data_IF_831694072430
#
_entry.id   IF_831694072430
#
_cell.length_a   1.000
_cell.length_b   1.000
_cell.length_c   1.000
_cell.angle_alpha   90.00
_cell.angle_beta   90.00
_cell.angle_gamma   90.00
#
_symmetry.space_group_name_H-M   'P 1'
#
loop_
_entity.id
_entity.type
_entity.pdbx_description
1 polymer ?
#
# COMPACT_ATOMS: atom_id res chain seq x y z
N UNK A 1 8.29 3.96 -12.79
CA UNK A 1 8.95 2.66 -11.64
C UNK A 1 7.62 1.44 -11.83
N UNK A 2 8.11 0.61 -12.20
CA UNK A 2 7.32 -0.54 -12.53
C UNK A 2 6.49 -1.14 -10.97
N UNK A 3 5.65 -2.11 -11.41
CA UNK A 3 4.76 -2.48 -10.00
C UNK A 3 6.21 -3.59 -9.53
N UNK A 4 6.63 -4.20 -10.54
CA UNK A 4 7.37 -5.21 -10.48
C UNK A 4 8.91 -4.49 -9.06
N UNK A 5 9.51 -3.33 -9.63
CA UNK A 5 9.99 -2.56 -8.77
C UNK A 5 9.23 -2.43 -7.69
N UNK A 6 7.96 -2.15 -7.64
CA UNK A 6 7.67 -1.55 -5.60
C UNK A 6 7.33 -2.63 -5.32
N UNK A 7 7.29 -3.86 -5.89
CA UNK A 7 6.82 -4.93 -4.92
C UNK A 7 8.70 -5.50 -4.23
N UNK A 8 9.53 -5.19 -5.21
CA UNK A 8 11.19 -5.59 -4.63
C UNK A 8 11.56 -4.93 -3.95
N UNK A 9 11.05 -3.54 -3.71
CA UNK A 9 11.61 -2.57 -3.27
C UNK A 9 11.25 -2.32 -1.84
N UNK A 10 9.31 -3.27 -1.65
CA UNK A 10 8.69 -3.16 -0.33
C UNK A 10 9.01 -4.62 0.32
N UNK A 11 8.30 -4.26 0.98
CA UNK A 11 8.48 -5.54 2.54
C UNK A 11 7.52 -6.86 2.21
N UNK A 12 6.78 -6.36 0.79
CA UNK A 12 6.34 -7.74 0.06
C UNK A 12 7.04 -8.90 -0.16
N UNK A 13 6.27 -10.27 -0.14
CA UNK A 13 6.94 -11.68 -0.28
C UNK A 13 6.20 -12.18 -1.54
N UNK A 14 6.77 -12.10 -2.71
CA UNK A 14 5.77 -13.02 -3.59
C UNK A 14 5.64 -14.25 -3.68
N UNK A 15 5.95 -15.07 -2.69
CA UNK A 15 5.41 -16.08 -2.55
C UNK A 15 4.36 -16.22 -1.58
N UNK A 16 3.89 -15.11 -0.39
CA UNK A 16 2.88 -14.84 0.63
C UNK A 16 2.30 -14.47 -0.43
N UNK A 17 2.16 -13.53 -1.39
CA UNK A 17 1.00 -13.07 -2.32
C UNK A 17 0.41 -13.84 -3.33
N UNK A 18 1.28 -15.07 -3.79
CA UNK A 18 1.04 -16.04 -4.28
C UNK A 18 0.28 -16.84 -4.03
N UNK A 19 0.44 -17.21 -2.92
CA UNK A 19 0.22 -18.15 -1.38
C UNK A 19 -1.91 -17.97 -1.15
N UNK A 20 -2.00 -16.36 -0.99
CA UNK A 20 -3.14 -15.80 -0.60
C UNK A 20 -3.60 -15.74 -1.80
N UNK A 21 -3.36 -15.61 -2.92
CA UNK A 21 -3.92 -15.28 -4.10
C UNK A 21 -4.57 -17.01 -4.34
N UNK A 22 -3.85 -17.91 -3.94
CA UNK A 22 -4.23 -19.16 -4.25
C UNK A 22 -3.86 -19.18 -5.96
N UNK A 23 -2.49 -18.69 -6.35
CA UNK A 23 -2.24 -19.02 -7.23
C UNK A 23 -0.55 -19.26 -7.45
N UNK A 24 0.35 -19.92 -8.41
CA UNK A 24 1.37 -20.51 -8.72
C UNK A 24 2.40 -19.26 -8.57
N UNK A 25 3.30 -19.35 -7.96
CA UNK A 25 4.58 -18.35 -8.15
C UNK A 25 4.79 -17.33 -9.83
N UNK A 26 5.19 -18.54 -10.78
CA UNK A 26 5.08 -17.97 -11.98
C UNK A 26 4.02 -17.16 -12.85
N UNK A 27 2.92 -17.81 -12.53
CA UNK A 27 1.48 -17.09 -12.83
C UNK A 27 1.36 -15.80 -12.05
N UNK A 28 1.50 -15.24 -10.93
CA UNK A 28 1.55 -14.40 -10.05
C UNK A 28 3.16 -13.44 -11.21
N UNK A 29 4.23 -13.68 -11.36
CA UNK A 29 5.14 -12.83 -12.38
C UNK A 29 4.55 -12.76 -13.52
N UNK A 30 3.93 -13.66 -14.13
CA UNK A 30 3.26 -13.62 -15.69
C UNK A 30 2.09 -12.26 -14.86
N UNK A 31 1.62 -12.11 -14.20
CA UNK A 31 0.33 -11.05 -13.92
C UNK A 31 0.92 -9.98 -14.11
N UNK A 32 2.08 -9.79 -12.80
CA UNK A 32 2.63 -8.77 -12.77
C UNK A 32 3.81 -7.55 -14.03
N UNK A 33 4.14 -8.87 -14.98
CA UNK A 33 4.56 -8.35 -16.05
C UNK A 33 3.72 -7.94 -17.22
N UNK A 34 2.38 -8.87 -17.50
CA UNK A 34 0.94 -7.95 -17.88
C UNK A 34 0.63 -6.50 -17.85
N UNK A 35 0.95 -6.22 -16.06
CA UNK A 35 0.29 -4.93 -15.68
C UNK A 35 1.20 -4.49 -15.91
N UNK A 36 2.52 -4.30 -15.81
CA UNK A 36 3.70 -3.12 -15.99
C UNK A 36 3.37 -3.30 -17.86
N UNK A 37 3.37 -4.27 -18.43
CA UNK A 37 2.91 -3.60 -20.20
C UNK A 37 1.77 -2.85 -20.36
N UNK A 38 0.68 -2.95 -19.52
CA UNK A 38 -1.00 -2.31 -19.61
C UNK A 38 -1.78 -3.36 -20.05
N UNK A 39 -1.17 -4.85 -20.51
CA UNK A 39 -1.82 -5.87 -21.05
C UNK A 39 -2.93 -6.32 -19.76
N UNK A 40 -3.83 -5.70 -19.57
CA UNK A 40 -4.68 -6.17 -18.34
C UNK A 40 -5.41 -6.63 -18.81
N UNK A 41 -5.78 -7.02 -19.80
CA UNK A 41 -7.26 -7.98 -20.06
C UNK A 41 -7.11 -9.54 -20.20
N UNK A 42 -5.50 -9.89 -19.58
CA UNK A 42 -5.29 -11.56 -19.77
C UNK A 42 -5.22 -11.76 -18.09
N UNK A 43 -5.01 -10.97 -17.44
CA UNK A 43 -4.93 -10.76 -16.12
C UNK A 43 -6.39 -11.04 -14.87
N UNK A 44 -6.25 -12.35 -14.36
CA UNK A 44 -7.38 -12.44 -12.83
C UNK A 44 -7.88 -11.09 -12.47
N UNK A 45 -9.37 -10.80 -12.40
CA UNK A 45 -9.91 -9.94 -12.08
C UNK A 45 -9.46 -9.57 -10.75
N UNK A 46 -9.11 -10.23 -9.83
CA UNK A 46 -8.69 -10.31 -8.47
C UNK A 46 -7.21 -10.00 -7.95
N UNK A 47 -6.25 -10.39 -8.60
CA UNK A 47 -5.28 -10.13 -9.52
C UNK A 47 -4.73 -8.49 -10.00
N UNK A 48 -5.85 -8.36 -11.20
CA UNK A 48 -5.87 -7.33 -11.26
C UNK A 48 -5.95 -5.57 -10.53
N UNK A 49 -7.15 -5.97 -9.44
CA UNK A 49 -7.74 -5.19 -8.12
C UNK A 49 -6.35 -4.88 -7.28
N UNK A 50 -5.48 -6.59 -7.32
CA UNK A 50 -4.76 -6.41 -6.03
C UNK A 50 -3.73 -5.23 -6.34
N UNK A 51 -3.22 -5.32 -7.36
CA UNK A 51 -1.86 -4.98 -8.52
C UNK A 51 -2.50 -3.29 -8.13
N UNK A 52 -3.26 -3.05 -8.92
CA UNK A 52 -3.88 -1.28 -9.02
C UNK A 52 -3.56 -1.19 -7.21
N UNK A 53 -4.52 -1.80 -6.32
CA UNK A 53 -4.13 -1.20 -5.08
C UNK A 53 -2.89 -1.21 -4.76
N UNK A 54 -2.19 -2.04 -4.89
CA UNK A 54 -0.28 -1.68 -4.61
C UNK A 54 0.19 -0.84 -5.26
N UNK A 55 -0.30 -0.77 -6.36
CA UNK A 55 0.25 0.67 -7.65
C UNK A 55 0.14 2.12 -7.10
N UNK A 56 -1.37 2.02 -6.97
CA UNK A 56 -1.93 3.31 -6.17
C UNK A 56 -1.28 3.95 -4.91
N UNK A 57 -0.90 2.88 -3.84
CA UNK A 57 -0.43 3.32 -2.47
C UNK A 57 1.37 3.53 -2.65
N UNK A 58 2.01 4.38 -2.63
CA UNK A 58 3.21 4.57 -2.80
C UNK A 58 4.20 4.11 -1.64
N UNK A 59 3.33 4.02 -0.41
CA UNK A 59 3.60 3.19 0.61
C UNK A 59 2.88 1.66 0.81
N UNK A 60 3.30 0.79 1.39
CA UNK A 60 2.73 -0.48 1.26
C UNK A 60 3.14 -1.37 2.29
N UNK A 61 3.05 -2.09 3.30
CA UNK A 61 2.71 -3.09 3.72
C UNK A 61 2.10 -4.34 3.97
N UNK A 62 3.24 -5.77 3.57
CA UNK A 62 2.87 -6.80 3.78
C UNK A 62 1.12 -7.42 4.44
N UNK A 63 1.28 -6.48 5.87
CA UNK A 63 -0.01 -6.50 6.42
C UNK A 63 -1.19 -5.37 5.91
N UNK A 64 -1.47 -4.60 5.14
CA UNK A 64 -1.93 -3.98 4.33
C UNK A 64 -2.83 -5.06 2.86
N UNK A 65 -1.55 -5.29 2.32
CA UNK A 65 -1.78 -5.94 1.03
C UNK A 65 -2.46 -7.63 1.22
N UNK A 66 -2.19 -8.09 2.65
CA UNK A 66 -2.77 -9.61 3.06
C UNK A 66 -4.23 -9.24 3.21
N UNK A 67 -4.18 -8.34 4.54
CA UNK A 67 -5.85 -7.90 4.87
C UNK A 67 -6.94 -7.66 3.23
N UNK A 68 -6.12 -6.47 2.11
CA UNK A 68 -6.85 -6.29 1.47
C UNK A 68 -7.49 -7.82 0.51
N UNK A 69 -6.32 -8.53 0.27
CA UNK A 69 -6.41 -9.83 -0.31
C UNK A 69 -7.74 -10.68 0.44
N UNK A 70 -7.73 -10.97 1.87
CA UNK A 70 -8.85 -11.42 2.30
C UNK A 70 -9.78 -10.80 2.11
N UNK A 71 -10.23 -9.61 1.72
CA UNK A 71 -11.70 -8.64 1.47
C UNK A 71 -11.63 -8.85 0.02
N UNK A 72 -11.07 -9.44 -0.95
CA UNK A 72 -10.91 -9.85 -2.24
C UNK A 72 -11.61 -10.80 -2.74
N UNK A 73 -11.18 -11.68 -1.33
CA UNK A 73 -11.41 -13.54 -1.40
C UNK A 73 -12.90 -13.20 -0.69
N UNK A 74 -13.26 -13.19 0.51
CA UNK A 74 -14.32 -12.73 1.09
C UNK A 74 -15.43 -12.25 0.62
N UNK A 75 -16.58 -12.40 0.38
CA UNK A 75 -18.25 -11.82 0.44
C UNK A 75 -18.44 -10.80 1.77
N UNK A 76 -17.04 -10.24 2.08
CA UNK A 76 -16.90 -9.46 3.50
C UNK A 76 -18.60 -8.56 2.75
N UNK A 77 -19.83 -8.65 3.36
CA UNK A 77 -20.72 -7.24 3.91
C UNK A 77 -20.47 -6.24 3.64
N UNK A 78 -18.85 -5.64 4.71
CA UNK A 78 -18.58 -4.90 4.70
C UNK A 78 -17.19 -4.10 4.36
N UNK A 79 -16.60 -4.41 3.40
CA UNK A 79 -15.86 -3.89 1.99
C UNK A 79 -14.95 -2.71 2.44
N UNK A 80 -16.62 -1.20 2.58
CA UNK A 80 -16.65 -0.21 2.79
C UNK A 80 -15.94 0.09 4.11
N UNK A 81 -16.06 -0.42 5.29
CA UNK A 81 -15.89 -0.38 6.83
C UNK A 81 -14.51 -1.14 6.87
N UNK A 82 -13.81 -1.92 6.16
CA UNK A 82 -12.50 -2.50 5.99
C UNK A 82 -11.69 -1.67 5.25
N UNK A 83 -11.86 -1.17 4.27
CA UNK A 83 -11.32 -0.30 3.33
C UNK A 83 -10.85 1.17 3.90
N UNK A 84 -12.49 1.73 4.79
CA UNK A 84 -11.99 2.60 5.65
C UNK A 84 -10.95 2.69 6.95
N UNK A 85 -10.94 1.59 7.39
CA UNK A 85 -9.92 1.39 8.28
C UNK A 85 -8.48 1.20 8.02
N UNK A 86 -8.63 0.54 6.88
CA UNK A 86 -6.86 0.70 6.31
C UNK A 86 -6.25 2.07 5.79
N UNK A 87 -7.56 2.91 5.11
CA UNK A 87 -6.83 3.79 5.11
C UNK A 87 -6.94 4.75 5.98
N UNK A 88 -6.95 4.38 7.23
CA UNK A 88 -6.78 5.35 8.89
C UNK A 88 -5.36 4.85 8.80
N UNK A 89 -5.27 3.73 8.86
CA UNK A 89 -3.87 2.87 9.75
C UNK A 89 -2.51 3.69 8.64
N UNK A 90 -3.15 3.31 7.29
CA UNK A 90 -2.21 3.67 5.91
C UNK A 90 -1.42 4.97 6.19
N UNK A 91 -2.58 6.45 6.58
CA UNK A 91 -2.39 7.76 7.21
C UNK A 91 -1.53 7.48 7.89
N UNK A 92 -2.01 6.89 9.16
CA UNK A 92 -0.67 6.63 10.40
C UNK A 92 0.19 6.43 10.40
N UNK A 93 0.58 5.34 9.21
CA UNK A 93 2.21 5.00 8.79
C UNK A 93 2.55 5.80 7.99
N UNK A 94 1.86 6.57 7.18
CA UNK A 94 2.94 7.68 6.24
C UNK A 94 3.26 8.48 7.40
N UNK A 95 2.55 9.03 8.51
CA UNK A 95 2.66 10.20 9.36
C UNK A 95 3.89 9.94 9.91
N UNK A 96 4.01 8.46 10.83
CA UNK A 96 4.80 8.26 11.90
C UNK A 96 6.68 7.90 10.60
N UNK A 97 6.05 7.84 9.30
CA UNK A 97 7.53 7.75 8.63
C UNK A 97 7.93 9.12 8.39
N UNK A 98 6.84 9.65 7.92
CA UNK A 98 7.75 11.47 7.87
C UNK A 98 8.09 11.96 9.01
N UNK A 99 7.53 11.35 10.04
CA UNK A 99 8.21 11.89 11.77
C UNK A 99 9.42 11.16 11.85
N UNK A 100 9.59 10.27 11.24
CA UNK A 100 10.95 9.47 11.39
C UNK A 100 12.17 10.11 10.53
N UNK A 101 11.91 10.55 8.98
CA UNK A 101 12.47 10.76 8.12
C UNK A 101 13.13 12.30 8.64
N UNK A 102 11.85 13.06 8.79
CA UNK A 102 11.92 15.09 9.89
C UNK A 102 12.72 14.50 10.79
N UNK A 103 12.70 13.63 11.70
CA UNK A 103 13.86 13.27 12.98
C UNK A 103 15.02 13.00 12.51
N UNK A 104 15.21 11.90 11.91
CA UNK A 104 16.64 11.73 11.35
C UNK A 104 17.71 12.99 10.43
N UNK A 105 17.05 13.92 9.97
CA UNK A 105 17.79 15.02 9.74
C UNK A 105 17.74 15.91 10.59
N UNK A 106 18.44 15.62 11.52
CA UNK A 106 19.35 16.29 12.80
C UNK A 106 20.58 17.06 12.42
N UNK A 107 19.95 18.25 11.65
CA UNK A 107 21.34 19.50 12.10
C UNK A 107 20.19 20.40 12.56
N UNK A 108 19.52 20.89 12.03
CA UNK A 108 18.42 21.63 12.38
C UNK A 108 17.21 22.05 12.92
N UNK A 109 15.96 21.44 13.06
CA UNK A 109 14.54 20.42 13.20
C UNK A 109 13.66 22.07 14.39
N UNK A 110 13.27 22.72 13.66
CA UNK A 110 12.14 23.78 14.31
C UNK A 110 11.00 23.34 13.91
N UNK A 111 11.27 22.42 15.13
CA UNK A 111 9.92 21.39 16.38
C UNK A 111 8.43 22.18 15.85
N UNK A 112 8.48 23.82 16.36
CA UNK A 112 6.99 24.22 15.47
C UNK A 112 6.27 24.20 13.95
N UNK A 113 7.51 24.18 12.84
CA UNK A 113 7.68 24.28 11.98
C UNK A 113 6.67 22.86 11.42
N UNK A 114 7.74 21.52 11.94
CA UNK A 114 7.14 19.95 11.90
C UNK A 114 5.69 19.56 12.52
N UNK A 115 5.72 20.77 13.22
CA UNK A 115 3.66 20.48 14.62
C UNK A 115 3.22 20.77 13.26
N UNK A 116 3.45 21.96 12.58
CA UNK A 116 2.51 22.74 11.71
C UNK A 116 2.13 22.06 10.49
N UNK A 117 3.53 21.19 10.03
CA UNK A 117 3.16 20.30 8.58
C UNK A 117 1.85 19.03 9.15
N UNK A 118 2.27 18.63 10.47
CA UNK A 118 2.13 17.72 10.64
C UNK A 118 -0.25 18.08 10.86
N UNK A 119 -0.44 18.79 11.29
CA UNK A 119 -1.37 19.16 11.43
C UNK A 119 -2.48 19.76 10.19
N UNK A 120 -1.23 20.08 9.35
CA UNK A 120 -2.02 20.31 7.42
C UNK A 120 -2.12 18.73 7.06
N UNK A 121 -1.43 18.02 7.67
CA UNK A 121 -1.46 16.79 6.44
C UNK A 121 -2.93 16.00 7.36
N UNK A 122 -2.82 16.56 8.66
CA UNK A 122 -3.90 15.83 9.57
C UNK A 122 -5.60 16.59 9.23
N UNK A 123 -5.67 17.89 8.94
CA UNK A 123 -7.09 17.84 8.01
C UNK A 123 -7.44 18.63 9.50
N UNK A 124 -6.34 18.95 10.62
CA UNK A 124 -6.80 20.04 11.61
C UNK A 124 -6.49 21.46 11.93
N UNK A 125 -7.71 22.33 11.63
CA UNK A 125 -7.43 23.53 11.63
C UNK A 125 -6.81 23.78 13.07
N UNK A 126 -5.37 24.83 13.15
CA UNK A 126 -5.12 24.89 14.36
C UNK A 126 -6.01 25.70 15.00
N UNK A 127 -6.01 26.04 16.50
CA UNK A 127 -6.92 26.75 17.30
C UNK A 127 -5.98 27.27 18.42
#
# INVERSE_FOLDING_TARGET
MGIKEKIENSDLRLSSLSKALNISRPTLYKFIDLYDRKKTTKINAKVKELLKFIDENEYISNYYVMNYISVLNDKYNNKKLLMFELNKKDKMFKLKKKLIELTINLDDINFEEAKKEINILLNRKEF
#
